data_IF_151978555731
#
_entry.id   IF_151978555731
#
_cell.length_a   1.000
_cell.length_b   1.000
_cell.length_c   1.000
_cell.angle_alpha   90.00
_cell.angle_beta   90.00
_cell.angle_gamma   90.00
#
_symmetry.space_group_name_H-M   'P 1'
#
loop_
_entity.id
_entity.type
_entity.pdbx_description
1 polymer ?
#
# COMPACT_ATOMS: atom_id res chain seq x y z
N UNK A 1 23.28 -6.43 -5.62
CA UNK A 1 24.44 -6.02 -5.55
C UNK A 1 25.03 -7.43 -5.60
N UNK A 2 26.80 -7.70 -6.19
CA UNK A 2 27.08 -8.80 -5.57
C UNK A 2 27.98 -8.58 -4.28
N UNK A 3 27.83 -9.67 -3.72
CA UNK A 3 28.38 -9.95 -2.44
C UNK A 3 30.22 -9.23 -2.27
N UNK A 4 30.91 -9.36 -3.13
CA UNK A 4 32.01 -9.14 -2.83
C UNK A 4 31.94 -7.11 -3.29
N UNK A 5 31.22 -6.54 -4.25
CA UNK A 5 30.90 -5.56 -3.72
C UNK A 5 30.74 -4.51 -2.65
N UNK A 6 29.30 -5.65 -1.95
CA UNK A 6 29.04 -5.22 -1.07
C UNK A 6 30.06 -5.22 -0.11
N UNK A 7 31.27 -6.64 0.22
CA UNK A 7 32.12 -6.33 1.03
C UNK A 7 32.95 -4.93 1.08
N UNK A 8 33.37 -5.16 -0.04
CA UNK A 8 33.99 -3.88 -0.44
C UNK A 8 33.74 -2.14 0.22
N UNK A 9 32.46 -2.31 0.02
CA UNK A 9 31.46 -1.07 0.01
C UNK A 9 31.51 -0.76 2.44
N UNK A 10 31.15 -2.07 2.49
CA UNK A 10 31.97 -2.10 4.17
C UNK A 10 33.32 -1.76 4.31
N UNK A 11 34.06 -2.79 3.78
CA UNK A 11 35.22 -2.24 4.35
C UNK A 11 35.56 -0.71 3.86
N UNK A 12 35.46 0.21 2.73
CA UNK A 12 35.35 1.72 2.90
C UNK A 12 35.32 2.30 4.23
N UNK A 13 33.94 2.18 4.41
CA UNK A 13 33.05 3.17 5.34
C UNK A 13 33.37 2.50 6.71
N UNK A 14 34.21 0.93 7.33
CA UNK A 14 34.03 0.25 8.51
C UNK A 14 35.90 0.25 8.20
N UNK A 15 37.03 1.10 8.56
CA UNK A 15 38.20 0.49 8.51
C UNK A 15 38.56 0.23 9.21
N UNK A 16 39.45 -0.81 9.35
CA UNK A 16 39.89 -1.47 10.90
C UNK A 16 41.38 -0.79 11.21
N UNK A 17 42.18 0.11 10.38
CA UNK A 17 43.22 1.08 10.06
C UNK A 17 42.71 2.01 11.24
N UNK A 18 41.51 2.47 10.87
CA UNK A 18 40.36 3.72 12.03
C UNK A 18 40.43 3.44 13.38
N UNK A 19 40.35 2.08 13.53
CA UNK A 19 40.40 1.79 15.38
C UNK A 19 41.41 2.28 16.23
N UNK A 20 41.01 3.05 16.96
CA UNK A 20 41.97 3.53 18.07
C UNK A 20 41.39 3.01 19.61
N UNK A 21 42.50 3.50 20.34
CA UNK A 21 42.28 2.93 21.66
C UNK A 21 41.29 3.80 22.85
N UNK A 22 39.74 3.39 22.81
CA UNK A 22 38.73 4.05 23.37
C UNK A 22 39.59 5.11 24.18
N UNK A 23 38.94 6.28 24.01
CA UNK A 23 39.42 7.60 24.40
C UNK A 23 38.31 7.34 26.04
N UNK A 24 40.03 8.33 26.85
CA UNK A 24 40.02 7.97 28.60
C UNK A 24 38.42 8.67 28.80
N UNK A 25 38.21 7.71 29.66
CA UNK A 25 36.60 8.02 30.61
C UNK A 25 35.28 8.07 29.69
N UNK A 26 35.39 7.81 28.42
CA UNK A 26 34.06 7.14 27.32
C UNK A 26 33.86 5.80 27.41
N UNK A 27 34.05 4.88 28.50
CA UNK A 27 34.18 3.40 28.17
C UNK A 27 32.48 3.20 28.54
N UNK A 28 31.77 4.17 29.63
CA UNK A 28 30.64 3.72 29.98
C UNK A 28 29.58 4.04 29.19
N UNK A 29 30.21 5.89 28.35
CA UNK A 29 29.15 6.17 27.70
C UNK A 29 29.06 5.44 26.12
N UNK A 30 30.12 4.87 25.90
CA UNK A 30 30.05 3.96 24.97
C UNK A 30 29.19 2.51 24.87
N UNK A 31 29.38 2.26 26.20
CA UNK A 31 28.29 1.10 25.60
C UNK A 31 26.57 1.47 25.92
N UNK A 32 26.56 2.71 26.33
CA UNK A 32 24.73 3.68 26.08
C UNK A 32 24.80 3.62 24.94
N UNK A 33 26.03 4.37 23.58
CA UNK A 33 25.91 4.37 22.74
C UNK A 33 25.54 3.15 21.99
N UNK A 34 26.44 2.26 22.05
CA UNK A 34 26.14 0.84 21.28
C UNK A 34 24.40 0.66 21.39
N UNK A 35 23.83 0.69 22.71
CA UNK A 35 22.55 0.46 22.82
C UNK A 35 22.21 1.57 22.13
N UNK A 36 22.22 2.71 22.39
CA UNK A 36 21.46 3.66 21.57
C UNK A 36 21.21 3.05 20.19
N UNK A 37 22.47 2.79 19.44
CA UNK A 37 22.67 2.21 17.96
C UNK A 37 22.17 1.18 17.50
N UNK A 38 21.93 0.17 18.13
CA UNK A 38 21.60 -0.92 18.26
C UNK A 38 19.84 -0.60 18.36
N UNK A 39 18.92 0.30 19.03
CA UNK A 39 18.13 0.73 18.83
C UNK A 39 17.42 1.39 17.96
N UNK A 40 18.85 2.53 17.34
CA UNK A 40 18.05 2.91 16.41
C UNK A 40 18.05 2.55 15.13
N UNK A 41 18.74 1.12 14.61
CA UNK A 41 18.91 0.34 13.21
C UNK A 41 17.74 -0.20 13.26
N UNK A 42 17.17 -1.20 14.47
CA UNK A 42 16.08 -1.76 15.30
C UNK A 42 14.96 -1.04 14.47
N UNK A 43 14.73 0.46 14.51
CA UNK A 43 13.70 0.84 14.67
C UNK A 43 13.30 1.93 13.49
N UNK A 44 14.68 2.26 12.64
CA UNK A 44 14.69 3.09 11.79
C UNK A 44 15.41 2.03 10.46
N UNK A 45 16.13 1.51 10.26
CA UNK A 45 17.18 0.76 9.74
C UNK A 45 18.33 1.59 9.43
N UNK A 46 17.92 2.38 9.17
CA UNK A 46 18.92 3.44 8.73
C UNK A 46 18.44 5.14 10.06
N UNK A 47 20.05 5.54 10.34
CA UNK A 47 19.86 7.13 11.03
C UNK A 47 21.25 7.76 10.10
N UNK A 48 20.86 9.38 10.25
CA UNK A 48 21.92 10.48 10.23
C UNK A 48 22.86 10.01 11.39
N UNK A 49 24.28 9.98 11.22
CA UNK A 49 25.00 10.40 12.66
C UNK A 49 24.64 11.20 13.09
N UNK A 50 24.22 12.65 12.73
CA UNK A 50 23.80 14.34 12.91
C UNK A 50 22.44 13.73 13.90
N UNK A 51 21.50 13.26 13.28
CA UNK A 51 20.12 12.75 13.86
C UNK A 51 20.42 11.80 15.00
N UNK A 52 20.84 10.94 14.96
CA UNK A 52 21.60 9.84 16.02
C UNK A 52 22.09 10.26 17.58
N UNK A 53 23.08 11.69 17.02
CA UNK A 53 23.26 12.28 17.80
C UNK A 53 22.13 13.16 18.36
N UNK A 54 21.81 14.09 17.83
CA UNK A 54 20.39 14.63 18.48
C UNK A 54 19.84 13.82 19.45
N UNK A 55 19.00 12.77 19.17
CA UNK A 55 18.23 12.09 19.66
C UNK A 55 19.30 11.63 20.85
N UNK A 56 20.72 11.02 20.96
CA UNK A 56 21.63 10.70 21.93
C UNK A 56 21.67 12.18 22.89
N UNK A 57 21.61 12.63 22.66
CA UNK A 57 22.27 14.51 23.40
C UNK A 57 20.98 14.48 24.34
N UNK A 58 19.83 14.81 23.02
CA UNK A 58 18.59 14.85 24.04
C UNK A 58 17.96 14.38 24.99
N UNK A 59 18.30 13.18 25.27
CA UNK A 59 17.97 12.36 26.28
C UNK A 59 18.99 11.84 27.05
N UNK A 60 20.00 12.56 27.34
CA UNK A 60 21.33 12.19 28.11
C UNK A 60 22.00 13.15 28.44
N UNK A 61 22.73 12.81 29.54
CA UNK A 61 23.54 13.95 30.21
C UNK A 61 24.64 14.26 29.62
N UNK A 62 25.59 13.22 29.41
CA UNK A 62 26.69 12.73 28.89
C UNK A 62 26.03 12.79 27.22
N UNK A 63 27.24 14.08 26.79
CA UNK A 63 27.03 14.67 25.08
C UNK A 63 28.06 13.82 24.37
N UNK A 64 27.67 13.87 22.86
CA UNK A 64 28.51 13.61 22.20
C UNK A 64 28.58 14.44 20.44
N UNK A 65 29.51 13.68 19.45
CA UNK A 65 29.21 14.56 18.40
C UNK A 65 29.27 13.61 17.56
N UNK A 66 29.07 13.52 16.21
CA UNK A 66 28.69 13.30 14.65
C UNK A 66 30.41 12.48 14.93
N UNK A 67 31.43 12.72 14.92
CA UNK A 67 33.02 12.55 14.53
C UNK A 67 33.38 11.53 15.69
N UNK A 68 32.95 11.82 17.32
CA UNK A 68 33.32 10.81 18.36
C UNK A 68 32.24 9.59 18.19
N UNK A 69 31.10 9.58 17.53
CA UNK A 69 30.39 8.01 17.76
C UNK A 69 30.90 7.31 16.57
N UNK A 70 31.63 7.47 15.52
CA UNK A 70 32.57 7.17 14.65
C UNK A 70 33.57 6.50 15.66
N UNK A 71 34.36 6.80 16.22
CA UNK A 71 35.62 6.43 16.80
C UNK A 71 34.80 5.61 18.00
N UNK A 72 34.26 5.98 18.89
CA UNK A 72 33.87 4.76 20.10
C UNK A 72 32.72 3.37 19.70
N UNK A 73 32.08 3.78 17.84
CA UNK A 73 31.21 2.32 17.89
C UNK A 73 32.06 1.77 16.62
N UNK A 74 33.12 2.36 15.82
CA UNK A 74 33.45 1.26 14.83
C UNK A 74 34.00 0.06 15.78
N UNK A 75 35.18 -0.04 16.72
CA UNK A 75 35.49 -1.15 17.29
C UNK A 75 34.27 -2.40 17.53
N UNK A 76 33.32 -1.66 17.55
CA UNK A 76 32.24 -2.48 18.45
C UNK A 76 31.51 -3.18 16.82
N UNK A 77 31.03 -2.04 15.65
CA UNK A 77 30.90 -2.77 14.53
C UNK A 77 31.60 -3.82 14.03
N UNK A 78 32.84 -3.29 13.99
CA UNK A 78 34.05 -4.51 13.40
C UNK A 78 33.66 -6.03 14.74
N UNK A 79 33.82 -5.92 15.39
CA UNK A 79 33.26 -6.83 16.63
C UNK A 79 32.55 -8.14 16.40
N UNK A 80 31.47 -6.85 16.68
CA UNK A 80 29.95 -7.38 16.34
C UNK A 80 28.77 -7.60 15.65
N UNK A 81 29.10 -6.92 14.35
CA UNK A 81 28.15 -6.59 13.04
C UNK A 81 27.03 -6.26 13.42
N UNK A 82 26.58 -5.78 14.97
CA UNK A 82 25.01 -5.62 14.34
C UNK A 82 24.10 -4.22 13.81
N UNK A 83 25.31 -3.85 13.54
CA UNK A 83 25.44 -2.23 12.61
C UNK A 83 26.63 -1.75 12.34
N UNK A 84 26.36 -1.07 11.20
CA UNK A 84 27.61 -0.54 10.38
C UNK A 84 28.28 1.03 10.02
N UNK A 85 28.66 1.74 9.89
CA UNK A 85 28.93 3.10 8.97
C UNK A 85 28.40 2.60 7.61
N UNK A 86 27.63 3.70 6.74
CA UNK A 86 27.83 3.48 5.21
C UNK A 86 27.70 5.15 5.53
N UNK A 87 28.54 5.98 4.30
CA UNK A 87 28.15 7.18 3.72
C UNK A 87 28.44 8.02 5.20
N UNK A 88 27.24 9.00 5.77
CA UNK A 88 26.92 9.80 6.66
C UNK A 88 26.11 9.10 8.08
N UNK A 89 25.83 7.66 7.43
CA UNK A 89 24.32 7.10 8.47
C UNK A 89 25.42 6.16 8.87
N UNK A 90 24.84 5.79 10.39
CA UNK A 90 24.68 4.00 10.78
C UNK A 90 23.19 3.81 10.39
N UNK A 91 23.81 1.79 10.06
CA UNK A 91 23.13 1.15 8.98
C UNK A 91 22.42 -0.32 10.18
N UNK A 92 21.55 -0.66 9.58
CA UNK A 92 21.40 -2.01 10.11
C UNK A 92 22.57 -2.87 9.41
N UNK A 93 22.34 -4.55 10.15
CA UNK A 93 23.47 -5.28 9.39
C UNK A 93 22.76 -5.89 8.14
N UNK A 94 21.41 -5.99 7.78
CA UNK A 94 20.55 -6.57 6.76
C UNK A 94 21.49 -5.68 5.80
N UNK A 95 21.60 -4.93 5.61
CA UNK A 95 22.29 -4.00 4.03
C UNK A 95 23.76 -4.41 4.25
N UNK A 96 24.34 -5.15 4.92
CA UNK A 96 26.02 -5.17 5.03
C UNK A 96 26.03 -6.25 3.20
N UNK A 97 24.60 -7.13 2.79
CA UNK A 97 24.83 -8.13 1.85
C UNK A 97 24.55 -7.07 0.77
N UNK A 98 23.57 -6.12 0.62
CA UNK A 98 23.27 -5.12 -0.43
C UNK A 98 22.75 -3.58 0.01
N UNK A 99 23.72 -2.57 0.15
CA UNK A 99 23.80 -1.47 0.29
C UNK A 99 23.10 -0.66 -0.36
N UNK A 100 22.79 -1.14 -1.77
CA UNK A 100 21.40 -0.37 -2.53
C UNK A 100 20.46 -0.59 -1.92
N UNK A 101 19.72 -1.22 -1.38
CA UNK A 101 18.63 -1.50 -0.65
C UNK A 101 18.31 -0.35 0.89
N UNK A 102 19.78 0.17 1.85
CA UNK A 102 19.97 1.16 2.15
C UNK A 102 19.57 2.66 1.28
N UNK A 103 20.15 2.51 0.43
CA UNK A 103 19.95 4.28 -0.46
C UNK A 103 18.26 4.05 -1.12
N UNK A 104 17.47 3.29 -1.39
CA UNK A 104 16.42 3.08 -1.45
C UNK A 104 15.27 3.52 -0.33
N UNK A 105 15.92 2.48 0.79
CA UNK A 105 15.24 2.95 2.01
C UNK A 105 15.37 4.53 2.56
N UNK A 106 16.49 5.18 2.06
CA UNK A 106 16.43 6.99 2.53
C UNK A 106 15.65 7.97 1.50
N UNK A 107 15.46 7.08 0.03
CA UNK A 107 14.55 7.45 -0.71
C UNK A 107 13.30 7.58 -0.26
N UNK A 108 12.95 6.58 0.17
CA UNK A 108 11.68 6.01 0.97
C UNK A 108 11.16 6.94 2.18
N UNK A 109 11.88 6.87 2.69
CA UNK A 109 11.96 7.91 4.15
C UNK A 109 12.35 9.34 4.12
N UNK A 110 12.48 9.76 2.95
CA UNK A 110 12.35 11.49 2.58
C UNK A 110 11.76 11.99 2.49
N UNK A 111 11.42 13.39 3.57
CA UNK A 111 10.44 14.34 3.62
C UNK A 111 9.67 13.79 4.76
N UNK A 112 9.39 12.45 5.35
CA UNK A 112 9.07 12.24 6.34
C UNK A 112 9.31 12.66 8.02
N UNK A 113 8.61 13.13 8.67
CA UNK A 113 8.88 12.89 10.05
C UNK A 113 9.48 12.04 10.65
N UNK A 114 10.36 12.01 11.84
CA UNK A 114 10.72 10.94 12.70
C UNK A 114 10.23 10.42 13.82
N UNK A 115 9.46 9.16 14.05
CA UNK A 115 8.85 9.08 15.29
C UNK A 115 10.47 8.53 16.43
N UNK A 116 9.94 9.54 17.46
CA UNK A 116 11.76 9.85 18.49
C UNK A 116 10.69 9.40 19.73
N UNK A 117 10.80 7.85 20.33
CA UNK A 117 10.02 7.81 21.71
C UNK A 117 10.94 8.46 22.70
N UNK A 118 10.69 8.52 24.46
CA UNK A 118 11.21 8.64 25.38
C UNK A 118 11.90 7.22 25.32
N UNK A 119 13.24 7.82 26.22
CA UNK A 119 14.44 7.09 26.22
C UNK A 119 14.36 5.57 26.70
N UNK A 120 13.15 5.73 27.68
CA UNK A 120 13.35 4.08 27.91
C UNK A 120 12.73 3.30 27.04
N UNK A 121 11.52 4.19 26.29
CA UNK A 121 11.25 3.30 25.40
C UNK A 121 11.61 3.03 24.11
N UNK A 122 12.70 3.62 23.54
CA UNK A 122 13.81 3.97 22.69
C UNK A 122 14.94 2.93 22.94
N UNK A 123 15.15 2.17 24.20
CA UNK A 123 15.66 1.45 24.62
C UNK A 123 15.44 0.32 24.44
N UNK A 124 14.49 0.22 24.66
CA UNK A 124 13.37 -1.69 24.51
C UNK A 124 13.90 -2.12 23.08
N UNK A 125 13.95 -1.21 21.81
CA UNK A 125 14.60 -1.38 20.32
C UNK A 125 16.00 -1.98 20.36
N UNK A 126 16.51 -2.16 21.66
CA UNK A 126 17.91 -3.08 21.77
C UNK A 126 17.55 -3.95 21.30
N UNK A 127 16.46 -5.28 21.70
CA UNK A 127 16.05 -6.43 21.36
C UNK A 127 15.48 -5.87 20.21
N UNK A 128 16.17 -6.94 18.77
CA UNK A 128 15.58 -6.79 17.68
C UNK A 128 13.79 -7.74 17.48
N UNK A 129 13.54 -8.29 18.44
CA UNK A 129 12.33 -8.98 18.27
C UNK A 129 11.20 -7.72 18.87
N UNK A 130 11.62 -6.85 19.34
CA UNK A 130 10.79 -6.25 20.26
C UNK A 130 9.33 -5.47 19.52
N UNK A 131 8.41 -5.32 19.76
CA UNK A 131 6.88 -4.87 19.00
C UNK A 131 6.29 -3.54 20.52
N UNK A 132 6.00 -2.81 20.08
CA UNK A 132 5.64 -1.95 20.93
C UNK A 132 4.06 -2.19 21.15
N UNK A 133 3.52 -2.91 20.88
CA UNK A 133 1.92 -3.46 20.62
C UNK A 133 1.60 -4.56 20.66
N UNK A 134 0.84 -5.48 21.10
CA UNK A 134 -0.17 -6.57 20.74
C UNK A 134 -0.39 -7.14 19.90
N UNK A 135 -0.47 -6.45 18.59
CA UNK A 135 -1.44 -6.64 17.36
C UNK A 135 -0.53 -7.83 16.58
N UNK A 136 0.41 -8.09 16.29
CA UNK A 136 1.19 -9.51 16.05
C UNK A 136 1.00 -10.20 17.12
N UNK A 137 1.46 -10.35 18.41
CA UNK A 137 1.05 -10.97 18.78
C UNK A 137 -0.68 -11.66 19.14
N UNK A 138 -1.78 -10.58 18.82
CA UNK A 138 -2.87 -11.50 18.85
C UNK A 138 -3.23 -12.06 17.49
N UNK A 139 -2.59 -11.47 16.39
CA UNK A 139 -2.27 -12.18 15.17
C UNK A 139 -1.90 -14.13 15.51
N UNK A 140 -0.21 -14.21 15.99
CA UNK A 140 0.02 -15.30 16.92
C UNK A 140 -0.64 -16.33 17.96
N UNK A 141 -1.86 -15.64 19.07
CA UNK A 141 -2.86 -16.43 19.16
C UNK A 141 -3.80 -16.82 18.55
N UNK A 142 -3.96 -16.29 17.48
CA UNK A 142 -5.36 -16.23 16.85
C UNK A 142 -4.76 -17.59 16.14
N UNK A 143 -3.41 -17.52 15.37
CA UNK A 143 -3.38 -18.75 14.41
C UNK A 143 -2.94 -20.00 15.38
N UNK A 144 -2.65 -19.79 16.40
CA UNK A 144 -2.37 -20.84 17.12
C UNK A 144 -3.42 -21.39 17.84
N UNK A 145 -4.59 -21.00 17.98
CA UNK A 145 -5.90 -21.14 18.25
C UNK A 145 -6.81 -21.90 16.77
N UNK A 146 -6.49 -21.52 15.82
CA UNK A 146 -7.36 -22.16 14.39
C UNK A 146 -6.72 -22.95 13.76
N UNK A 147 -4.91 -23.15 13.99
CA UNK A 147 -3.76 -24.09 13.44
C UNK A 147 -3.88 -25.36 14.30
N UNK A 148 -3.54 -24.88 15.48
CA UNK A 148 -2.75 -25.31 16.88
C UNK A 148 -1.67 -25.02 16.84
N UNK A 149 -0.69 -25.56 17.95
CA UNK A 149 0.26 -25.59 18.05
C UNK A 149 1.25 -26.76 17.56
N UNK A 150 1.52 -26.41 16.51
CA UNK A 150 2.52 -26.95 15.87
C UNK A 150 3.81 -25.90 14.97
N UNK A 151 4.89 -26.72 14.32
CA UNK A 151 5.88 -26.23 14.06
C UNK A 151 5.47 -25.58 12.53
N UNK A 152 4.21 -25.93 11.54
CA UNK A 152 4.03 -25.04 10.53
C UNK A 152 3.19 -23.95 11.55
N UNK A 153 2.55 -24.13 12.18
CA UNK A 153 1.74 -22.77 12.80
C UNK A 153 2.77 -21.14 12.93
N UNK A 154 3.95 -22.03 13.59
CA UNK A 154 5.37 -21.03 14.12
C UNK A 154 5.78 -20.38 13.00
N UNK A 155 6.05 -21.53 11.63
CA UNK A 155 6.91 -21.29 10.46
C UNK A 155 5.85 -20.20 9.83
N UNK A 156 4.73 -20.37 9.61
CA UNK A 156 3.70 -19.97 9.20
C UNK A 156 3.58 -18.51 9.95
N UNK A 157 3.40 -18.48 11.13
CA UNK A 157 3.40 -17.03 11.49
C UNK A 157 4.67 -16.06 11.59
N UNK A 158 5.62 -16.82 11.67
CA UNK A 158 6.75 -15.88 11.44
C UNK A 158 7.01 -15.10 10.02
N UNK A 159 6.92 -15.97 8.62
CA UNK A 159 6.09 -15.45 7.39
C UNK A 159 5.28 -14.34 7.08
N UNK A 160 4.34 -14.77 8.06
CA UNK A 160 3.39 -13.45 8.02
C UNK A 160 3.30 -12.46 8.48
N UNK A 161 3.91 -12.42 9.78
CA UNK A 161 4.88 -11.35 10.70
C UNK A 161 5.82 -10.66 9.55
N UNK A 162 6.91 -11.26 9.20
CA UNK A 162 7.42 -10.79 7.86
C UNK A 162 6.96 -10.12 6.78
N UNK A 163 5.53 -10.53 5.91
CA UNK A 163 5.13 -10.43 5.40
C UNK A 163 4.56 -8.83 5.98
N UNK A 164 3.95 -8.77 7.18
CA UNK A 164 3.02 -7.67 7.39
C UNK A 164 4.34 -6.19 7.84
N UNK A 165 5.32 -6.65 8.05
CA UNK A 165 6.64 -5.74 8.50
C UNK A 165 6.86 -5.34 7.18
N UNK A 166 7.68 -6.31 5.48
CA UNK A 166 8.20 -5.78 5.18
C UNK A 166 7.54 -6.10 3.51
N UNK A 167 6.64 -6.54 3.98
CA UNK A 167 5.63 -6.97 2.26
C UNK A 167 4.63 -5.99 1.88
N UNK A 168 4.63 -5.92 0.61
CA UNK A 168 4.09 -4.79 -0.24
C UNK A 168 2.34 -5.09 -0.61
N UNK A 169 1.92 -5.86 0.52
CA UNK A 169 0.28 -5.86 -0.36
C UNK A 169 -0.69 -7.33 0.82
N UNK A 170 -1.53 -7.49 0.26
CA UNK A 170 -2.00 -8.70 0.91
C UNK A 170 -2.00 -10.61 -0.40
N UNK A 171 -1.41 -10.14 -1.44
CA UNK A 171 -1.44 -10.82 -2.56
C UNK A 171 -0.27 -12.66 -1.98
N UNK A 172 0.18 -12.58 -1.00
CA UNK A 172 1.10 -13.41 -0.84
C UNK A 172 0.79 -14.36 0.12
N UNK A 173 -0.11 -13.79 1.23
CA UNK A 173 -0.71 -14.49 2.05
C UNK A 173 -1.18 -15.98 2.08
N UNK A 174 -1.93 -16.01 0.50
CA UNK A 174 -2.57 -17.50 0.31
C UNK A 174 -1.62 -18.16 0.33
N UNK A 175 -0.76 -18.31 -0.49
CA UNK A 175 0.94 -18.84 -0.54
C UNK A 175 1.54 -18.80 0.40
N UNK A 176 1.55 -17.93 1.55
CA UNK A 176 2.19 -18.53 2.88
C UNK A 176 1.62 -20.10 3.12
N UNK A 177 0.10 -19.55 3.82
CA UNK A 177 -0.87 -20.41 4.19
C UNK A 177 -0.72 -21.54 3.55
N UNK A 178 -0.82 -21.87 2.69
CA UNK A 178 -0.77 -22.83 1.39
C UNK A 178 0.95 -23.80 1.36
N UNK A 179 1.83 -22.98 1.79
CA UNK A 179 2.88 -23.78 2.14
C UNK A 179 2.94 -24.26 3.19
N UNK A 180 2.46 -23.58 4.18
CA UNK A 180 2.61 -23.94 5.99
C UNK A 180 1.42 -25.12 5.95
N UNK A 181 0.42 -25.44 5.38
CA UNK A 181 -0.99 -26.51 5.25
C UNK A 181 -1.30 -25.95 6.18
N UNK A 182 -2.13 -24.26 6.37
CA UNK A 182 -2.69 -23.77 7.10
C UNK A 182 -3.99 -23.41 6.77
N UNK A 183 -4.94 -24.51 6.95
CA UNK A 183 -6.46 -24.92 6.56
C UNK A 183 -7.18 -24.12 7.53
N UNK A 184 -8.23 -23.04 7.11
CA UNK A 184 -9.31 -22.73 7.79
C UNK A 184 -10.12 -24.10 7.69
N UNK A 185 -10.97 -24.13 9.24
CA UNK A 185 -12.09 -24.82 9.23
C UNK A 185 -13.64 -24.21 9.12
N UNK A 186 -13.62 -23.02 9.11
CA UNK A 186 -14.77 -22.36 9.40
C UNK A 186 -14.22 -20.82 8.08
N UNK A 187 -15.94 -20.64 7.32
CA UNK A 187 -15.63 -19.44 6.20
C UNK A 187 -15.69 -17.69 7.35
N UNK A 188 -15.82 -18.03 8.86
CA UNK A 188 -15.60 -16.77 9.36
C UNK A 188 -13.69 -16.17 9.85
N UNK A 189 -13.08 -17.57 10.06
CA UNK A 189 -11.73 -17.46 10.45
C UNK A 189 -11.27 -16.70 9.36
N UNK A 190 -11.13 -16.75 7.68
CA UNK A 190 -10.32 -16.29 7.01
C UNK A 190 -10.52 -14.53 7.80
N UNK A 191 -11.76 -14.25 7.58
CA UNK A 191 -12.23 -12.89 7.45
C UNK A 191 -11.82 -12.14 8.93
N UNK A 192 -11.29 -13.12 10.01
CA UNK A 192 -10.79 -12.52 11.15
C UNK A 192 -9.28 -12.50 11.11
N UNK A 193 -8.45 -13.25 10.66
CA UNK A 193 -7.27 -13.23 9.98
C UNK A 193 -6.84 -11.99 9.58
N UNK A 194 -7.55 -11.92 8.19
CA UNK A 194 -7.29 -10.46 7.41
C UNK A 194 -7.60 -9.21 8.60
N UNK A 195 -9.01 -9.18 9.06
CA UNK A 195 -8.32 -8.16 10.49
C UNK A 195 -7.36 -7.79 11.04
N UNK A 196 -7.14 -9.08 11.88
CA UNK A 196 -5.75 -8.82 12.85
C UNK A 196 -4.59 -8.98 11.89
N UNK A 197 -4.51 -9.28 10.55
CA UNK A 197 -3.40 -8.76 9.41
C UNK A 197 -3.41 -7.10 9.11
N UNK A 198 -4.79 -6.64 9.11
CA UNK A 198 -4.94 -5.31 8.74
C UNK A 198 -4.65 -4.49 9.87
N UNK A 199 -4.86 -5.12 11.26
CA UNK A 199 -4.53 -4.07 12.55
C UNK A 199 -3.17 -4.16 12.56
N UNK A 200 -2.47 -5.11 12.78
CA UNK A 200 -0.97 -5.47 12.60
C UNK A 200 -0.11 -4.65 11.62
N UNK A 201 -0.96 -4.49 10.37
CA UNK A 201 0.09 -4.04 9.65
C UNK A 201 -0.24 -2.40 9.54
N UNK A 202 -1.38 -1.78 9.73
CA UNK A 202 -1.13 -0.24 9.60
C UNK A 202 -0.57 0.14 11.32
N UNK A 203 -0.82 -0.66 12.60
CA UNK A 203 -0.09 -0.57 13.55
C UNK A 203 1.04 -0.86 14.51
N UNK A 204 1.74 -1.22 13.20
CA UNK A 204 3.17 -1.75 13.36
C UNK A 204 4.11 -0.56 12.87
N UNK A 205 4.98 0.16 13.26
CA UNK A 205 6.19 0.47 12.91
C UNK A 205 7.01 -0.12 12.45
N UNK A 206 7.57 0.57 11.07
CA UNK A 206 8.23 0.55 9.96
C UNK A 206 9.25 1.63 9.45
N UNK A 207 10.27 0.78 8.84
CA UNK A 207 11.58 1.75 8.49
C UNK A 207 11.04 2.59 7.59
N UNK A 208 10.69 2.14 6.80
CA UNK A 208 9.72 3.24 5.29
C UNK A 208 9.45 4.60 6.21
N UNK A 209 8.67 4.34 7.26
CA UNK A 209 8.15 5.70 7.62
C UNK A 209 8.75 6.44 8.50
N UNK A 210 10.14 6.20 8.88
CA UNK A 210 11.02 6.82 10.07
C UNK A 210 10.53 6.51 11.84
N UNK A 211 10.22 5.15 11.25
CA UNK A 211 9.84 4.83 12.99
C UNK A 211 8.44 5.05 13.43
N UNK A 212 7.77 5.49 12.63
CA UNK A 212 6.12 5.76 12.28
C UNK A 212 5.54 4.57 12.14
N UNK A 213 4.31 4.06 13.11
CA UNK A 213 3.16 3.31 12.64
C UNK A 213 2.53 3.98 11.35
N UNK A 214 2.09 3.24 9.72
CA UNK A 214 1.37 3.63 9.05
C UNK A 214 0.23 4.75 9.49
N UNK A 215 -0.40 4.37 10.56
CA UNK A 215 -1.54 5.46 10.86
C UNK A 215 -0.75 6.65 11.36
N UNK A 216 -0.42 6.22 12.65
CA UNK A 216 0.50 7.67 13.63
C UNK A 216 0.87 8.39 12.63
N UNK A 217 1.62 8.13 10.99
CA UNK A 217 2.21 9.17 10.07
C UNK A 217 1.19 9.81 9.28
N UNK A 218 0.14 9.00 8.94
CA UNK A 218 -1.46 9.78 8.21
C UNK A 218 -1.77 10.60 9.04
N UNK A 219 -2.21 10.47 10.00
CA UNK A 219 -2.53 11.29 11.08
C UNK A 219 -1.81 12.52 11.27
N UNK A 220 -0.20 12.92 11.25
CA UNK A 220 0.38 13.92 11.30
C UNK A 220 0.89 14.66 9.78
N UNK A 221 0.53 13.73 8.83
CA UNK A 221 0.44 14.23 7.29
C UNK A 221 -1.22 15.21 6.98
N UNK A 222 -1.75 14.29 7.31
CA UNK A 222 -3.53 15.30 7.64
C UNK A 222 -3.52 16.20 8.80
N UNK A 223 -2.80 16.32 9.70
CA UNK A 223 -2.88 17.40 10.84
C UNK A 223 -2.05 18.60 10.25
N UNK A 224 -1.02 18.17 9.32
CA UNK A 224 -0.10 19.33 8.28
C UNK A 224 -0.76 19.97 7.15
N UNK A 225 -1.66 19.55 6.26
CA UNK A 225 -2.37 20.01 5.17
C UNK A 225 -3.35 19.89 5.07
N UNK A 226 -3.84 21.24 5.96
CA UNK A 226 -5.17 21.85 6.01
C UNK A 226 -6.08 22.57 5.07
N UNK A 227 -4.70 22.76 3.87
CA UNK A 227 -5.55 23.71 3.08
C UNK A 227 -5.14 22.68 1.28
N UNK A 228 -4.56 21.52 1.32
CA UNK A 228 -4.02 21.01 0.15
C UNK A 228 -4.77 19.55 0.11
N UNK A 229 -5.99 19.58 -0.80
CA UNK A 229 -6.60 18.34 -1.24
C UNK A 229 -5.88 17.67 -2.12
N UNK A 230 -4.54 16.75 -1.59
CA UNK A 230 -3.97 15.43 -2.21
C UNK A 230 -4.93 14.16 -2.32
N UNK A 231 -5.40 14.19 -3.69
CA UNK A 231 -5.56 12.79 -3.80
C UNK A 231 -4.91 11.53 -3.50
N UNK A 232 -5.16 10.87 -2.83
CA UNK A 232 -4.29 9.39 -2.79
C UNK A 232 -3.51 9.29 -3.95
N UNK A 233 -1.89 9.59 -4.38
CA UNK A 233 -1.73 8.42 -5.23
C UNK A 233 -1.41 7.72 -4.15
N UNK A 234 -2.03 6.54 -4.52
CA UNK A 234 -2.26 4.69 -3.81
C UNK A 234 -0.37 4.43 -4.28
N UNK A 235 -0.23 4.30 -3.40
CA UNK A 235 1.80 4.45 -3.06
C UNK A 235 1.81 2.30 -4.06
N UNK A 236 1.59 2.64 -5.10
CA UNK A 236 1.95 1.76 -5.99
C UNK A 236 3.20 1.26 -5.47
N UNK A 237 3.59 -0.19 -5.68
CA UNK A 237 4.96 -0.68 -6.41
C UNK A 237 5.52 0.08 -7.34
N UNK A 238 6.65 1.09 -7.67
CA UNK A 238 7.18 1.37 -8.85
C UNK A 238 7.73 0.45 -9.67
N UNK A 239 6.69 0.30 -10.36
CA UNK A 239 7.04 -0.36 -11.70
C UNK A 239 8.52 0.14 -12.24
N UNK A 240 9.33 -0.14 -11.98
CA UNK A 240 10.56 0.44 -12.70
C UNK A 240 10.52 1.05 -14.44
N UNK A 241 10.37 1.60 -14.94
CA UNK A 241 9.91 2.06 -16.46
C UNK A 241 10.72 1.05 -17.50
N UNK A 242 11.39 0.49 -16.71
CA UNK A 242 11.95 -0.50 -18.31
C UNK A 242 11.62 -2.21 -17.61
N UNK A 243 10.71 -2.38 -16.83
CA UNK A 243 10.10 -3.89 -16.12
C UNK A 243 9.33 -4.54 -17.08
N UNK A 244 9.49 -5.08 -17.20
CA UNK A 244 8.04 -6.10 -18.08
C UNK A 244 6.66 -5.57 -17.61
N UNK A 245 5.77 -4.84 -18.16
CA UNK A 245 4.80 -4.57 -17.79
C UNK A 245 3.54 -5.53 -17.18
N UNK A 246 2.99 -4.92 -16.34
CA UNK A 246 2.38 -6.38 -15.77
C UNK A 246 1.19 -6.71 -16.05
N UNK A 247 0.45 -6.27 -17.34
CA UNK A 247 -0.15 -6.12 -18.26
C UNK A 247 0.06 -7.48 -19.17
N UNK A 248 1.12 -8.46 -18.86
CA UNK A 248 1.14 -9.39 -19.24
C UNK A 248 1.63 -9.46 -20.89
N UNK A 249 1.83 -8.00 -21.30
CA UNK A 249 2.46 -7.68 -23.18
C UNK A 249 3.18 -8.07 -23.17
N UNK A 250 4.55 -8.33 -22.39
CA UNK A 250 5.97 -8.44 -22.67
C UNK A 250 6.60 -7.49 -22.74
N UNK A 251 5.87 -6.24 -23.34
CA UNK A 251 6.75 -5.26 -23.44
C UNK A 251 7.65 -4.57 -21.99
N UNK A 252 8.44 -3.78 -22.03
CA UNK A 252 8.44 -2.92 -20.89
C UNK A 252 7.39 -1.95 -20.46
N UNK A 253 7.39 -1.86 -19.50
CA UNK A 253 6.45 -0.48 -18.56
C UNK A 253 6.44 0.94 -19.47
N UNK A 254 7.74 1.63 -19.79
CA UNK A 254 7.15 2.64 -20.60
C UNK A 254 6.67 2.36 -22.15
N UNK A 255 7.10 1.77 -22.41
CA UNK A 255 6.87 1.14 -23.96
C UNK A 255 4.97 0.77 -23.78
N UNK A 256 4.63 0.55 -22.92
CA UNK A 256 3.20 -0.43 -22.91
C UNK A 256 1.98 0.99 -21.81
N UNK A 257 1.85 0.04 -20.49
CA UNK A 257 0.98 0.54 -19.58
C UNK A 257 1.72 2.19 -18.98
N UNK A 258 2.80 2.60 -19.00
CA UNK A 258 3.43 3.60 -18.71
C UNK A 258 3.54 4.94 -19.47
N UNK A 259 3.40 4.23 -20.77
CA UNK A 259 3.10 5.27 -22.13
C UNK A 259 1.69 6.27 -22.01
N UNK A 260 0.93 5.77 -21.31
CA UNK A 260 -0.65 6.21 -20.90
C UNK A 260 -0.59 7.17 -19.83
N UNK A 261 -0.42 6.64 -18.69
CA UNK A 261 -0.16 6.94 -17.34
C UNK A 261 0.40 8.61 -17.21
N UNK A 262 1.71 8.62 -18.19
CA UNK A 262 2.36 9.35 -18.38
C UNK A 262 1.44 11.01 -19.11
N UNK A 263 0.58 10.37 -19.91
CA UNK A 263 -0.10 11.60 -21.01
C UNK A 263 -1.63 11.68 -20.08
N UNK A 264 -1.74 11.44 -18.97
CA UNK A 264 -3.02 11.12 -18.42
C UNK A 264 -4.69 11.23 -18.99
N UNK A 265 -4.24 10.28 -20.43
CA UNK A 265 -5.72 10.65 -21.18
C UNK A 265 -6.69 9.16 -20.74
N UNK A 266 -6.07 8.09 -20.19
CA UNK A 266 -6.74 7.24 -19.69
C UNK A 266 -7.49 7.21 -18.56
N UNK A 267 -7.91 8.38 -17.58
CA UNK A 267 -8.55 8.76 -16.68
C UNK A 267 -9.47 9.99 -16.60
N UNK A 268 -10.13 10.45 -15.53
CA UNK A 268 -10.66 11.71 -15.04
C UNK A 268 -9.56 12.72 -15.03
N UNK A 269 -9.90 14.01 -15.67
CA UNK A 269 -9.06 15.33 -15.21
C UNK A 269 -9.53 15.33 -14.14
N UNK A 270 -8.12 16.20 -13.15
CA UNK A 270 -8.32 16.37 -11.63
C UNK A 270 -9.43 17.41 -10.78
N UNK A 271 -9.87 17.92 -11.74
CA UNK A 271 -11.60 18.68 -11.64
C UNK A 271 -12.60 17.73 -11.68
N UNK A 272 -12.60 16.56 -12.34
CA UNK A 272 -13.51 15.85 -12.47
C UNK A 272 -13.65 14.28 -11.65
N UNK A 273 -11.92 14.55 -11.65
CA UNK A 273 -11.72 13.38 -10.33
C UNK A 273 -12.46 13.99 -8.32
N UNK A 274 -12.17 14.97 -8.44
CA UNK A 274 -12.69 16.17 -7.43
C UNK A 274 -13.64 15.68 -7.38
N UNK A 275 -14.70 15.95 -8.23
CA UNK A 275 -16.12 16.04 -8.46
C UNK A 275 -16.48 14.84 -8.10
N UNK A 276 -16.28 13.65 -8.67
CA UNK A 276 -17.01 11.92 -8.56
C UNK A 276 -16.47 11.89 -7.12
N UNK A 277 -15.36 12.39 -6.74
CA UNK A 277 -15.48 11.71 -4.98
C UNK A 277 -16.24 12.40 -3.96
N UNK A 278 -16.56 13.94 -4.06
CA UNK A 278 -17.45 14.28 -3.50
C UNK A 278 -18.72 14.10 -3.78
N UNK A 279 -19.26 13.81 -5.16
CA UNK A 279 -20.70 12.69 -5.24
C UNK A 279 -20.89 11.78 -4.45
N UNK A 280 -19.52 11.12 -5.18
CA UNK A 280 -19.95 9.63 -4.72
C UNK A 280 -20.01 9.56 -2.69
N UNK A 281 -18.84 10.35 -2.26
CA UNK A 281 -18.32 9.78 -1.20
C UNK A 281 -19.91 10.67 0.03
N UNK A 282 -20.39 11.75 -0.58
CA UNK A 282 -21.49 12.44 0.02
C UNK A 282 -22.98 11.49 -0.34
N UNK A 283 -22.78 10.45 -1.50
CA UNK A 283 -24.11 9.79 -1.53
C UNK A 283 -23.92 8.69 -0.71
N UNK A 284 -22.63 8.02 -0.37
CA UNK A 284 -22.17 6.85 0.17
C UNK A 284 -22.53 6.90 2.00
N UNK A 285 -22.03 8.03 2.43
CA UNK A 285 -22.32 8.98 3.41
C UNK A 285 -23.73 9.08 3.80
N UNK A 286 -24.70 9.30 3.19
CA UNK A 286 -26.02 9.46 3.37
C UNK A 286 -27.11 8.27 3.29
N UNK A 287 -26.28 7.53 2.15
CA UNK A 287 -26.74 5.82 2.30
C UNK A 287 -26.45 5.29 4.13
N UNK A 288 -25.19 5.37 4.56
CA UNK A 288 -24.87 4.95 5.51
C UNK A 288 -25.46 5.66 6.77
N UNK A 289 -25.86 6.88 6.94
CA UNK A 289 -26.33 7.61 7.82
C UNK A 289 -27.65 6.66 7.58
N UNK A 290 -28.29 6.72 6.15
CA UNK A 290 -30.45 6.65 6.34
C UNK A 290 -30.53 5.02 6.51
N UNK A 291 -29.27 3.97 6.13
CA UNK A 291 -29.33 2.25 6.40
C UNK A 291 -28.80 1.92 7.59
N UNK A 292 -28.19 2.77 8.49
CA UNK A 292 -27.36 2.29 9.94
C UNK A 292 -26.27 1.37 9.63
N UNK A 293 -26.03 1.00 8.64
CA UNK A 293 -24.94 -0.18 8.01
C UNK A 293 -23.40 0.12 8.63
N UNK A 294 -22.91 0.73 9.00
CA UNK A 294 -21.64 0.86 9.56
C UNK A 294 -21.85 1.83 10.52
N UNK A 295 -21.13 1.93 11.56
CA UNK A 295 -20.97 2.94 12.76
C UNK A 295 -20.25 3.90 12.77
N UNK A 296 -19.08 3.52 11.46
CA UNK A 296 -18.50 4.96 11.55
C UNK A 296 -18.98 6.14 10.68
N UNK A 297 -18.72 7.67 10.57
CA UNK A 297 -19.44 8.19 10.01
C UNK A 297 -18.30 8.39 8.71
N UNK A 298 -19.15 8.50 7.60
CA UNK A 298 -18.34 8.69 6.09
C UNK A 298 -18.71 9.77 5.78
N UNK A 299 -18.04 10.87 5.79
CA UNK A 299 -17.48 12.16 5.18
C UNK A 299 -17.71 12.67 3.88
N UNK A 300 -18.23 13.33 3.10
CA UNK A 300 -18.32 13.93 1.78
C UNK A 300 -16.25 14.42 1.55
N UNK A 301 -15.66 13.72 1.66
CA UNK A 301 -14.31 14.29 1.31
C UNK A 301 -13.53 12.75 1.20
N UNK A 302 -12.32 13.35 0.47
CA UNK A 302 -11.60 12.30 -0.13
C UNK A 302 -10.22 12.48 -0.28
N UNK A 303 -8.72 11.92 0.71
CA UNK A 303 -9.52 10.79 1.16
C UNK A 303 -10.29 10.67 2.52
N UNK A 304 -11.18 9.76 2.22
CA UNK A 304 -11.85 9.26 3.86
C UNK A 304 -11.19 8.45 4.92
N UNK A 305 -11.71 8.80 5.77
CA UNK A 305 -10.92 8.12 7.58
C UNK A 305 -11.36 6.82 7.13
N UNK A 306 -12.58 6.40 6.85
CA UNK A 306 -13.36 5.22 6.79
C UNK A 306 -12.71 4.04 5.79
N UNK A 307 -11.87 2.86 5.97
CA UNK A 307 -11.37 2.09 5.25
C UNK A 307 -12.62 1.27 3.90
N UNK A 308 -11.94 1.31 3.10
CA UNK A 308 -12.58 0.67 1.58
C UNK A 308 -13.32 -0.22 2.08
N UNK A 309 -13.08 -1.46 2.68
CA UNK A 309 -13.90 -2.56 3.15
C UNK A 309 -15.14 -2.07 3.56
N UNK A 310 -15.44 -1.40 4.26
CA UNK A 310 -15.67 -0.15 5.54
C UNK A 310 -17.41 0.38 4.36
N UNK A 311 -16.97 1.30 3.29
CA UNK A 311 -17.47 1.41 2.49
C UNK A 311 -17.87 0.66 1.76
N UNK A 312 -17.21 0.00 1.17
CA UNK A 312 -18.16 -1.27 -0.05
C UNK A 312 -19.01 -1.98 0.83
N UNK A 313 -19.22 -2.30 1.89
CA UNK A 313 -20.21 -2.90 2.86
C UNK A 313 -21.75 -1.54 2.40
N UNK A 314 -21.58 -0.54 2.62
CA UNK A 314 -22.65 0.66 2.52
C UNK A 314 -22.67 0.68 0.97
N UNK A 315 -21.86 0.26 0.23
CA UNK A 315 -21.69 0.28 -1.24
C UNK A 315 -22.92 -0.74 -1.96
N UNK A 316 -22.36 -1.86 -1.23
CA UNK A 316 -23.63 -2.86 -2.06
C UNK A 316 -25.25 -2.58 -1.27
N UNK A 317 -25.25 -1.90 0.30
CA UNK A 317 -26.61 -1.33 0.18
C UNK A 317 -27.19 -0.34 -0.76
N UNK A 318 -26.51 0.17 -1.06
CA UNK A 318 -26.80 1.70 -2.32
C UNK A 318 -27.06 0.75 -3.53
N UNK A 319 -26.67 -0.52 -4.35
CA UNK A 319 -26.81 -0.95 -5.10
C UNK A 319 -28.34 -1.79 -5.19
N UNK A 320 -28.79 -2.11 -4.17
CA UNK A 320 -29.52 -2.84 -3.95
C UNK A 320 -30.75 -2.00 -3.64
N UNK A 321 -30.45 -0.79 -3.06
CA UNK A 321 -31.49 0.25 -3.19
C UNK A 321 -31.31 1.09 -3.65
N UNK A 322 -31.24 1.12 -4.88
CA UNK A 322 -31.16 2.56 -5.80
C UNK A 322 -32.04 3.75 -5.64
N UNK A 323 -33.49 3.46 -5.14
CA UNK A 323 -34.42 4.01 -4.63
C UNK A 323 -33.66 5.86 -3.69
N UNK A 324 -32.34 4.75 -2.96
CA UNK A 324 -31.60 6.03 -2.35
C UNK A 324 -30.76 7.39 -2.53
N UNK A 325 -30.84 6.92 -3.76
CA UNK A 325 -30.15 8.47 -4.76
C UNK A 325 -31.00 9.41 -4.97
N UNK A 326 -32.36 8.76 -5.13
CA UNK A 326 -33.86 9.74 -5.31
C UNK A 326 -34.27 10.47 -3.89
N UNK A 327 -33.66 9.59 -2.85
CA UNK A 327 -34.02 10.10 -1.52
C UNK A 327 -32.82 11.43 -1.26
N UNK A 328 -31.37 10.91 -1.96
CA UNK A 328 -30.20 11.75 -1.43
C UNK A 328 -30.47 13.09 -2.26
N UNK A 329 -30.67 13.38 -3.20
CA UNK A 329 -31.32 14.60 -4.16
C UNK A 329 -32.70 15.09 -3.62
N UNK A 330 -33.52 14.25 -3.07
CA UNK A 330 -34.57 15.06 -2.54
C UNK A 330 -34.26 15.70 -1.13
N UNK A 331 -33.43 15.27 -0.06
CA UNK A 331 -32.98 15.64 0.89
C UNK A 331 -31.42 16.44 1.29
N UNK A 332 -30.81 17.09 0.90
CA UNK A 332 -29.54 17.19 0.15
C UNK A 332 -29.91 18.80 -0.50
N UNK A 333 -29.27 19.17 0.14
CA UNK A 333 -29.25 20.49 -0.97
C UNK A 333 -27.71 20.75 -1.58
N UNK A 334 -28.15 20.17 -3.12
CA UNK A 334 -27.02 20.47 -3.98
C UNK A 334 -27.00 20.81 -5.71
N UNK A 335 -25.79 20.92 -6.33
CA UNK A 335 -25.79 21.67 -7.48
C UNK A 335 -26.39 21.01 -8.21
N UNK A 336 -26.87 21.72 -9.32
CA UNK A 336 -27.49 21.25 -10.57
C UNK A 336 -27.10 20.02 -11.00
N UNK A 337 -25.83 20.47 -11.30
CA UNK A 337 -24.71 19.61 -12.17
C UNK A 337 -24.19 18.19 -11.48
N UNK A 338 -24.15 17.94 -9.70
CA UNK A 338 -24.26 16.60 -9.18
C UNK A 338 -25.75 15.98 -9.27
N UNK A 339 -26.64 16.81 -9.44
CA UNK A 339 -28.25 16.31 -9.09
C UNK A 339 -28.36 15.63 -10.83
N UNK A 340 -27.77 15.93 -11.73
CA UNK A 340 -27.99 15.34 -13.11
C UNK A 340 -27.26 14.16 -13.45
N UNK A 341 -25.72 14.42 -12.67
CA UNK A 341 -24.84 12.80 -12.81
C UNK A 341 -25.65 12.09 -11.77
N UNK A 342 -26.09 12.44 -10.11
CA UNK A 342 -26.88 10.94 -9.57
C UNK A 342 -28.06 10.44 -10.35
N UNK A 343 -28.80 11.25 -11.15
CA UNK A 343 -30.07 10.65 -11.85
C UNK A 343 -29.23 9.88 -13.34
N UNK A 344 -28.39 10.53 -13.72
CA UNK A 344 -27.49 9.22 -14.74
C UNK A 344 -26.87 8.15 -14.00
N UNK A 345 -26.34 8.03 -12.67
CA UNK A 345 -26.39 6.88 -11.40
C UNK A 345 -26.93 6.03 -11.83
N UNK A 346 -28.64 6.62 -11.37
CA UNK A 346 -29.52 5.99 -11.23
C UNK A 346 -30.18 5.37 -12.36
N UNK A 347 -30.45 5.80 -13.70
CA UNK A 347 -30.96 5.03 -14.37
C UNK A 347 -30.16 4.38 -15.51
N UNK A 348 -28.38 4.50 -15.38
CA UNK A 348 -28.13 4.37 -16.37
C UNK A 348 -26.78 3.64 -16.23
N UNK A 349 -26.52 3.31 -14.80
CA UNK A 349 -25.48 2.16 -14.08
C UNK A 349 -25.76 0.75 -14.46
N UNK A 350 -24.76 0.48 -14.82
CA UNK A 350 -24.20 -1.10 -15.00
C UNK A 350 -23.53 -1.94 -13.92
N UNK A 351 -23.76 -2.63 -13.32
CA UNK A 351 -23.51 -3.63 -12.44
C UNK A 351 -23.36 -4.91 -13.03
N UNK A 352 -21.77 -5.78 -12.93
CA UNK A 352 -21.69 -6.84 -13.19
C UNK A 352 -20.51 -7.48 -13.41
N UNK A 353 -20.27 -8.28 -14.30
CA UNK A 353 -18.86 -9.22 -14.53
C UNK A 353 -18.54 -8.37 -15.87
N UNK A 354 -17.59 -8.28 -15.75
CA UNK A 354 -17.25 -7.73 -16.96
C UNK A 354 -15.31 -8.77 -17.42
N UNK A 355 -14.77 -8.68 -18.55
CA UNK A 355 -13.81 -9.06 -18.99
C UNK A 355 -12.67 -8.25 -19.18
N UNK A 356 -11.76 -7.31 -18.72
CA UNK A 356 -10.90 -6.52 -19.46
C UNK A 356 -10.00 -7.05 -20.17
N UNK A 357 -10.04 -6.90 -21.57
CA UNK A 357 -9.50 -7.79 -23.30
C UNK A 357 -8.07 -6.74 -23.65
N UNK A 358 -8.24 -5.28 -23.61
CA UNK A 358 -7.08 -4.58 -24.08
C UNK A 358 -6.98 -3.22 -23.03
N UNK A 359 -5.68 -3.05 -22.93
CA UNK A 359 -5.66 -1.27 -22.70
C UNK A 359 -5.23 -0.25 -23.62
N UNK A 360 -6.44 0.87 -24.03
CA UNK A 360 -5.76 1.97 -25.10
C UNK A 360 -5.55 2.99 -24.42
N UNK A 361 -4.85 3.81 -25.26
CA UNK A 361 -4.40 5.27 -24.49
C UNK A 361 -5.43 5.92 -23.81
N UNK A 362 -6.72 6.22 -24.63
CA UNK A 362 -8.14 6.88 -23.74
C UNK A 362 -8.58 6.11 -22.47
N UNK A 363 -8.75 4.42 -22.56
CA UNK A 363 -9.94 3.69 -21.82
C UNK A 363 -9.23 2.34 -21.73
N UNK A 364 -9.24 1.88 -20.50
CA UNK A 364 -9.66 0.15 -20.57
C UNK A 364 -10.62 -0.59 -21.78
N UNK A 365 -10.72 -1.38 -21.93
CA UNK A 365 -11.93 -2.10 -23.46
C UNK A 365 -11.72 -3.38 -22.50
N UNK A 366 -13.36 -2.89 -22.07
CA UNK A 366 -14.26 -4.56 -21.41
C UNK A 366 -15.34 -5.10 -22.40
N UNK A 367 -15.52 -6.55 -21.96
CA UNK A 367 -16.73 -7.31 -22.95
C UNK A 367 -17.48 -7.37 -21.83
N UNK A 368 -18.65 -7.20 -22.13
CA UNK A 368 -19.93 -7.83 -21.03
C UNK A 368 -21.44 -7.64 -22.49
N UNK A 369 -22.04 -9.11 -21.72
CA UNK A 369 -23.28 -8.70 -22.48
C UNK A 369 -23.85 -7.46 -21.96
N UNK A 370 -24.87 -7.09 -23.28
CA UNK A 370 -25.80 -5.87 -23.06
C UNK A 370 -27.33 -7.11 -22.59
N UNK A 371 -28.28 -5.93 -22.59
CA UNK A 371 -29.52 -6.43 -21.71
C UNK A 371 -30.30 -7.74 -22.69
N UNK A 372 -29.83 -7.75 -24.07
CA UNK A 372 -30.45 -8.81 -24.82
C UNK A 372 -29.40 -9.75 -25.15
N UNK A 373 -28.39 -10.38 -24.29
CA UNK A 373 -27.36 -11.18 -24.32
C UNK A 373 -26.20 -11.00 -25.38
N UNK A 374 -25.95 -9.72 -25.80
CA UNK A 374 -25.23 -9.60 -26.47
C UNK A 374 -24.22 -9.32 -26.34
N UNK A 375 -22.63 -9.93 -26.81
CA UNK A 375 -21.47 -9.40 -26.34
C UNK A 375 -21.34 -8.13 -27.08
N UNK A 376 -21.09 -6.72 -25.85
CA UNK A 376 -20.97 -5.52 -26.48
C UNK A 376 -19.28 -5.35 -25.54
N UNK A 377 -18.67 -3.86 -26.53
CA UNK A 377 -17.30 -3.88 -25.22
C UNK A 377 -17.88 -2.45 -25.36
N UNK A 378 -17.16 -1.85 -24.14
CA UNK A 378 -17.33 -0.89 -23.49
C UNK A 378 -15.93 -0.17 -23.02
N UNK A 379 -15.89 0.80 -23.23
CA UNK A 379 -14.24 1.94 -23.14
C UNK A 379 -14.15 2.34 -21.57
N UNK A 380 -13.59 1.89 -20.65
CA UNK A 380 -13.78 2.41 -19.38
C UNK A 380 -12.79 2.96 -18.87
N UNK A 381 -12.84 4.77 -18.15
CA UNK A 381 -11.81 5.28 -17.90
C UNK A 381 -11.35 4.98 -16.29
N UNK A 382 -10.15 5.61 -16.16
CA UNK A 382 -9.70 5.64 -14.82
C UNK A 382 -10.45 6.97 -14.24
N UNK A 383 -10.72 6.88 -12.35
CA UNK A 383 -10.84 7.95 -11.62
C UNK A 383 -9.84 8.79 -11.71
N UNK A 384 -9.23 8.43 -10.50
CA UNK A 384 -7.91 8.54 -10.17
C UNK A 384 -6.07 8.15 -11.19
N UNK A 385 -6.25 7.09 -11.76
CA UNK A 385 -5.44 6.52 -12.18
C UNK A 385 -6.32 5.61 -13.46
N UNK A 386 -5.76 5.04 -14.29
CA UNK A 386 -6.22 4.68 -15.27
C UNK A 386 -6.23 3.19 -14.52
N UNK A 387 -7.57 2.68 -15.41
CA UNK A 387 -7.75 1.29 -15.18
C UNK A 387 -6.94 -0.16 -15.37
N UNK A 388 -5.80 -0.06 -16.30
CA UNK A 388 -4.37 -0.86 -16.41
C UNK A 388 -3.48 -0.75 -15.36
N UNK A 389 -3.28 0.36 -14.44
CA UNK A 389 -3.04 0.77 -13.58
C UNK A 389 -3.83 0.03 -12.03
N UNK A 390 -4.71 0.37 -12.01
CA UNK A 390 -5.51 0.21 -10.93
C UNK A 390 -5.32 -1.52 -11.16
N UNK A 391 -5.70 -2.24 -12.05
CA UNK A 391 -6.01 -3.56 -11.98
C UNK A 391 -4.46 -4.40 -11.57
N UNK A 392 -3.58 -3.38 -12.63
CA UNK A 392 -2.16 -4.64 -12.87
C UNK A 392 -2.10 -6.09 -13.00
N UNK A 393 -2.84 -6.18 -14.33
CA UNK A 393 -3.06 -7.91 -14.15
C UNK A 393 -2.87 -7.99 -15.72
N UNK A 394 -2.43 -9.60 -16.32
CA UNK A 394 -2.31 -9.79 -17.79
C UNK A 394 -3.93 -9.74 -17.83
N UNK A 395 -3.93 -9.92 -19.47
CA UNK A 395 -4.86 -9.96 -19.81
C UNK A 395 -5.10 -11.59 -20.44
N UNK A 396 -6.92 -11.79 -20.96
CA UNK A 396 -7.79 -11.09 -20.20
C UNK A 396 -7.66 -10.91 -18.55
N UNK A 397 -8.78 -10.21 -17.86
CA UNK A 397 -8.64 -10.17 -16.80
C UNK A 397 -10.36 -9.91 -16.39
N UNK A 398 -10.71 -10.58 -15.30
CA UNK A 398 -11.99 -10.56 -14.90
C UNK A 398 -12.22 -9.83 -13.84
N UNK A 399 -13.59 -8.80 -13.91
CA UNK A 399 -13.63 -7.71 -12.99
C UNK A 399 -14.81 -8.08 -12.64
N UNK A 400 -15.53 -7.27 -11.21
CA UNK A 400 -17.08 -7.40 -10.90
C UNK A 400 -16.99 -5.67 -9.96
N UNK A 401 -17.74 -5.11 -10.97
CA UNK A 401 -18.13 -3.46 -10.82
C UNK A 401 -19.23 -3.03 -11.04
N UNK A 402 -19.73 -1.67 -10.74
CA UNK A 402 -20.61 -0.79 -11.33
C UNK A 402 -19.84 0.01 -12.64
N UNK A 403 -20.33 -0.14 -14.04
CA UNK A 403 -19.93 1.11 -14.52
C UNK A 403 -20.91 1.94 -14.25
N UNK A 404 -20.26 3.44 -14.46
CA UNK A 404 -21.21 4.49 -14.73
C UNK A 404 -21.16 5.71 -15.16
N UNK A 405 -21.83 6.25 -16.01
CA UNK A 405 -21.99 7.43 -16.77
C UNK A 405 -21.48 9.01 -16.05
N UNK A 406 -20.62 9.36 -16.26
CA UNK A 406 -19.61 10.76 -16.22
C UNK A 406 -19.63 11.32 -17.33
N UNK A 407 -20.06 12.70 -17.43
CA UNK A 407 -19.43 13.56 -18.21
C UNK A 407 -19.46 13.44 -19.48
N UNK A 408 -20.34 12.26 -20.00
CA UNK A 408 -20.20 11.44 -21.86
C UNK A 408 -18.91 10.56 -21.58
N UNK A 409 -18.44 9.76 -20.17
CA UNK A 409 -17.48 8.99 -20.07
C UNK A 409 -17.85 8.07 -19.47
N UNK A 410 -17.42 6.40 -20.07
CA UNK A 410 -17.63 5.45 -18.56
C UNK A 410 -16.96 5.27 -17.78
N UNK A 411 -16.83 5.82 -16.80
CA UNK A 411 -15.88 5.45 -15.22
C UNK A 411 -16.57 3.46 -14.25
N UNK A 412 -15.85 3.77 -13.04
CA UNK A 412 -16.79 2.65 -12.40
C UNK A 412 -17.03 3.64 -11.12
N UNK A 413 -17.84 2.52 -9.90
CA UNK A 413 -17.98 3.51 -8.54
C UNK A 413 -16.84 3.67 -7.55
N UNK A 414 -15.63 3.37 -8.52
CA UNK A 414 -14.26 3.24 -7.15
C UNK A 414 -14.37 2.39 -7.05
N UNK A 415 -14.90 0.82 -6.99
CA UNK A 415 -14.69 -0.06 -6.59
C UNK A 415 -14.25 -1.20 -7.95
N UNK A 416 -13.20 -2.34 -7.74
CA UNK A 416 -13.20 -3.13 -8.99
C UNK A 416 -12.91 -4.54 -7.83
N UNK A 417 -13.68 -5.57 -8.26
CA UNK A 417 -13.59 -6.76 -7.64
C UNK A 417 -12.98 -7.00 -8.49
N UNK A 418 -12.04 -8.64 -8.78
CA UNK A 418 -10.89 -8.97 -9.33
C UNK A 418 -10.67 -10.28 -8.89
N UNK A 419 -10.52 -11.28 -9.26
CA UNK A 419 -9.88 -12.51 -9.03
C UNK A 419 -9.03 -12.90 -9.83
N UNK A 420 -7.64 -13.37 -9.19
CA UNK A 420 -6.93 -13.67 -9.67
C UNK A 420 -7.00 -15.04 -10.87
N UNK A 421 -7.44 -15.37 -11.90
CA UNK A 421 -7.99 -16.34 -12.58
C UNK A 421 -6.90 -16.62 -14.00
N UNK A 422 -6.35 -17.33 -14.39
CA UNK A 422 -5.41 -17.40 -15.41
C UNK A 422 -5.81 -18.37 -16.32
N UNK A 423 -6.14 -17.78 -17.50
CA UNK A 423 -6.67 -17.87 -19.08
C UNK A 423 -5.56 -18.91 -19.87
N UNK A 424 -6.00 -20.34 -20.44
CA UNK A 424 -5.09 -20.77 -21.11
C UNK A 424 -5.67 -20.55 -22.37
N UNK A 425 -4.30 -20.77 -23.41
CA UNK A 425 -4.66 -20.40 -25.03
C UNK A 425 -6.30 -21.16 -25.94
N UNK A 426 -6.88 -21.63 -25.38
CA UNK A 426 -7.84 -22.38 -25.96
C UNK A 426 -8.89 -21.15 -25.26
N UNK A 427 -8.94 -20.97 -24.10
CA UNK A 427 -9.50 -19.57 -23.90
C UNK A 427 -9.48 -18.18 -23.95
N UNK A 428 -8.35 -17.74 -24.27
CA UNK A 428 -7.78 -16.67 -24.94
C UNK A 428 -8.18 -16.24 -26.01
N UNK A 429 -8.39 -17.66 -27.10
CA UNK A 429 -8.95 -17.98 -28.34
C UNK A 429 -10.12 -17.48 -28.54
N UNK A 430 -10.96 -18.22 -27.61
CA UNK A 430 -12.39 -17.55 -27.47
C UNK A 430 -13.25 -16.09 -26.83
N UNK A 431 -12.23 -15.27 -26.45
CA UNK A 431 -12.03 -14.21 -25.74
C UNK A 431 -11.86 -13.33 -27.41
N UNK A 432 -10.81 -13.94 -27.91
CA UNK A 432 -10.08 -13.03 -29.15
C UNK A 432 -11.49 -12.97 -30.46
N UNK A 433 -12.39 -13.98 -30.72
CA UNK A 433 -13.71 -14.30 -31.64
C UNK A 433 -15.01 -13.57 -30.79
N UNK A 434 -15.11 -13.66 -29.68
CA UNK A 434 -15.57 -12.62 -29.21
C UNK A 434 -15.68 -10.91 -29.02
N UNK A 435 -14.47 -10.73 -29.05
CA UNK A 435 -13.69 -9.58 -29.24
C UNK A 435 -14.01 -8.88 -30.83
N UNK A 436 -13.71 -9.63 -32.07
CA UNK A 436 -13.98 -9.43 -32.96
C UNK A 436 -15.46 -9.50 -33.72
N UNK A 437 -16.28 -10.32 -33.02
CA UNK A 437 -17.82 -10.07 -33.38
C UNK A 437 -18.14 -8.84 -32.50
N UNK A 438 -17.83 -8.77 -31.63
CA UNK A 438 -18.56 -7.26 -30.62
C UNK A 438 -18.32 -5.77 -31.15
N UNK A 439 -16.62 -6.08 -31.60
CA UNK A 439 -16.12 -4.47 -32.49
C UNK A 439 -16.73 -3.72 -33.38
N UNK A 440 -17.50 -5.18 -34.44
CA UNK A 440 -18.20 -4.66 -35.52
C UNK A 440 -19.52 -3.51 -34.83
N UNK A 441 -19.84 -3.59 -33.63
CA UNK A 441 -20.57 -2.74 -33.12
C UNK A 441 -20.04 -1.19 -32.96
N UNK A 442 -18.60 -1.30 -32.62
CA UNK A 442 -17.97 -0.71 -31.93
C UNK A 442 -18.02 -0.44 -29.93
N UNK A 443 -16.87 0.76 -29.71
CA UNK A 443 -16.96 0.63 -28.63
C UNK A 443 -17.89 1.61 -27.92
N UNK A 444 -18.68 1.27 -26.91
CA UNK A 444 -19.60 2.04 -25.79
C UNK A 444 -18.94 2.61 -25.19
N UNK A 445 -18.48 4.00 -24.98
CA UNK A 445 -17.78 4.99 -24.32
C UNK A 445 -18.81 6.59 -23.51
N UNK A 446 -19.85 6.04 -23.53
CA UNK A 446 -20.68 7.02 -22.78
C UNK A 446 -22.01 5.23 -22.30
N UNK A 447 -22.17 5.75 -21.32
CA UNK A 447 -23.76 5.65 -21.30
C UNK A 447 -24.49 5.96 -20.86
N UNK A 448 -24.76 7.20 -21.03
CA UNK A 448 -25.75 8.82 -20.86
C UNK A 448 -27.13 8.60 -21.83
#
# INVERSE_FOLDING_TARGET
>A
MTEEKAKKIFEQYNRTSDVVRCPYGRATIRKLLDSYARAAVNLYGIISRDDFVKIFNKQNVDQTSSEEIYILLLPLVLKNGWYGFYKEYIVHYSFFDDFDQADYLLEDQAGKPRYIPEKNEFLKYTAEDYVDNDHLWNLGCFMEDVFGYSKNTSEGYEEVSNYIIYGDGIRELGSILDRHNLIFSDEKQPQEFINLIMLAKNNTRIWENNGYTPSELHEILIKRDKNIIKFPTVKRQKIGRNDPCPCGSGKKYKKCCGRFDDEKTAQLSSEECRLFYEIWYGLIGFVNERKSVIKAKIKPEYPNTVSDIMVHKVREVLWENPELIDEYISETELPQEKIDILKLWRTNNKKGMFFILEYQPEYAVAIAPNEQGEDRLYGIKGISSSVANTLRRSLPAQIETVLLPFKGKIIYDGFMGSMPIGFAEGAKAAFREMYDKAIKYGIITSLE
#
